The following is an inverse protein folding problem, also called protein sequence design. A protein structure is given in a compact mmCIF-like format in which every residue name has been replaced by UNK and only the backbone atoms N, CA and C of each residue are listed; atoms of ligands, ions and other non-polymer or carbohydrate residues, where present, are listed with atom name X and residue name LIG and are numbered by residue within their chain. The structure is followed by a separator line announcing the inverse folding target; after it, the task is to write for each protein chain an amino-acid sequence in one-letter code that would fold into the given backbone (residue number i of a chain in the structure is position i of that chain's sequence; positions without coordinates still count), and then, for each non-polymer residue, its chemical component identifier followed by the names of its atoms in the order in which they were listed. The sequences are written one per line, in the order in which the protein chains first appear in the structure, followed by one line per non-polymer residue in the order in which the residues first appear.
data_IF_073807626887
#
_entry.id   IF_073807626887
#
_cell.length_a   1.000
_cell.length_b   1.000
_cell.length_c   1.000
_cell.angle_alpha   90.00
_cell.angle_beta   90.00
_cell.angle_gamma   90.00
#
_symmetry.space_group_name_H-M   'P 1'
#
loop_
_entity.id
_entity.type
_entity.pdbx_description
1 polymer ?
#
# COMPACT_ATOMS: atom_id res chain seq x y z
N UNK A 1 30.46 -77.54 39.19
CA UNK A 1 29.76 -76.35 38.52
C UNK A 1 30.57 -74.95 39.40
N UNK A 2 31.09 -74.49 38.42
CA UNK A 2 32.37 -73.89 38.42
C UNK A 2 32.10 -72.56 37.69
N UNK A 3 31.67 -71.26 38.41
CA UNK A 3 31.62 -70.26 38.00
C UNK A 3 32.96 -69.54 37.47
N UNK A 4 33.17 -68.76 36.03
CA UNK A 4 34.73 -68.20 35.62
C UNK A 4 33.78 -66.64 36.29
N UNK A 5 35.39 -66.20 37.09
CA UNK A 5 35.81 -64.91 37.64
C UNK A 5 36.13 -64.18 36.17
N UNK A 6 35.22 -62.77 36.18
CA UNK A 6 35.61 -62.30 35.46
C UNK A 6 37.30 -61.37 36.03
N UNK A 7 37.91 -61.65 34.42
CA UNK A 7 39.31 -60.96 34.61
C UNK A 7 39.22 -58.92 34.52
N UNK A 8 39.63 -58.60 35.19
CA UNK A 8 39.89 -57.19 35.80
C UNK A 8 41.11 -56.66 34.75
N UNK A 9 40.52 -56.04 33.42
CA UNK A 9 41.43 -55.67 32.77
C UNK A 9 41.41 -54.15 33.31
N UNK A 10 42.88 -54.07 34.10
CA UNK A 10 43.24 -52.33 34.27
C UNK A 10 43.52 -52.20 32.76
N UNK A 11 42.88 -51.33 32.66
CA UNK A 11 43.20 -50.15 31.58
C UNK A 11 44.32 -49.43 32.04
N UNK A 12 45.83 -49.38 31.23
CA UNK A 12 46.73 -48.66 31.89
C UNK A 12 46.95 -47.15 32.10
N UNK A 13 47.15 -45.80 33.03
CA UNK A 13 46.80 -44.94 33.25
C UNK A 13 47.34 -43.88 31.98
N UNK A 14 47.99 -44.12 31.00
CA UNK A 14 48.25 -43.66 30.13
C UNK A 14 47.61 -43.42 28.81
N UNK A 15 46.86 -44.68 28.57
CA UNK A 15 45.28 -44.88 27.58
C UNK A 15 44.40 -43.72 28.40
N UNK A 16 43.98 -43.46 29.43
CA UNK A 16 42.69 -42.44 30.10
C UNK A 16 43.62 -41.23 29.82
N UNK A 17 45.11 -40.79 29.92
CA UNK A 17 45.22 -39.38 30.32
C UNK A 17 45.25 -39.27 28.51
N UNK A 18 45.71 -39.94 27.47
CA UNK A 18 45.59 -39.60 26.23
C UNK A 18 44.44 -39.41 25.61
N UNK A 19 43.26 -39.84 26.40
CA UNK A 19 41.76 -39.85 25.92
C UNK A 19 41.19 -38.46 26.45
N UNK A 20 41.69 -38.06 27.34
CA UNK A 20 41.18 -36.95 28.44
C UNK A 20 42.08 -35.65 27.70
N UNK A 21 43.02 -35.28 27.08
CA UNK A 21 44.30 -34.78 26.58
C UNK A 21 43.33 -34.50 25.02
N UNK A 22 42.72 -35.35 24.43
CA UNK A 22 42.13 -35.90 22.81
C UNK A 22 40.90 -35.41 23.28
N UNK A 23 39.85 -35.09 24.25
CA UNK A 23 38.77 -34.37 24.50
C UNK A 23 38.88 -33.41 24.87
N UNK A 24 39.64 -32.93 25.09
CA UNK A 24 40.04 -31.57 26.14
C UNK A 24 40.38 -30.42 24.30
N UNK A 25 40.92 -31.04 23.71
CA UNK A 25 41.54 -30.24 22.13
C UNK A 25 39.96 -30.16 21.36
N UNK A 26 39.16 -31.30 21.15
CA UNK A 26 38.40 -31.25 20.32
C UNK A 26 37.03 -30.87 20.52
N UNK A 27 36.55 -30.63 22.23
CA UNK A 27 35.34 -30.12 22.76
C UNK A 27 35.41 -28.45 22.38
N UNK A 28 36.36 -27.69 22.09
CA UNK A 28 36.28 -26.73 22.13
C UNK A 28 35.63 -26.32 20.36
N UNK A 29 36.02 -26.62 19.14
CA UNK A 29 36.41 -26.77 18.31
C UNK A 29 34.66 -27.23 17.27
N UNK A 30 34.24 -28.13 17.83
CA UNK A 30 32.57 -28.20 18.01
C UNK A 30 31.83 -27.28 18.37
N UNK A 31 31.73 -26.75 19.44
CA UNK A 31 30.83 -25.65 20.24
C UNK A 31 30.86 -24.27 19.14
N UNK A 32 32.41 -23.98 18.79
CA UNK A 32 32.48 -22.59 17.75
C UNK A 32 31.69 -23.31 16.51
N UNK A 33 31.69 -24.05 16.04
CA UNK A 33 30.79 -24.51 14.55
C UNK A 33 29.21 -24.41 15.26
N UNK A 34 28.33 -24.35 16.40
CA UNK A 34 27.21 -24.30 16.37
C UNK A 34 26.94 -23.50 17.05
N UNK A 35 27.78 -22.08 17.08
CA UNK A 35 27.38 -20.91 17.55
C UNK A 35 27.81 -19.92 16.32
N UNK A 36 27.91 -20.25 15.17
CA UNK A 36 28.14 -19.28 13.89
C UNK A 36 27.29 -19.87 12.96
N UNK A 37 26.39 -20.50 13.24
CA UNK A 37 25.05 -20.57 12.34
C UNK A 37 24.24 -19.07 12.75
N UNK A 38 24.25 -17.96 12.25
CA UNK A 38 23.52 -16.83 11.77
C UNK A 38 22.76 -17.55 10.83
N UNK A 39 21.62 -18.04 10.81
CA UNK A 39 20.54 -18.40 10.53
C UNK A 39 20.17 -17.15 9.32
N UNK A 40 20.55 -16.84 8.32
CA UNK A 40 20.36 -15.46 7.56
C UNK A 40 18.78 -16.20 7.18
N UNK A 41 17.81 -15.69 7.90
CA UNK A 41 16.45 -15.54 7.63
C UNK A 41 16.79 -14.14 6.54
N UNK A 42 16.79 -14.72 4.84
CA UNK A 42 16.28 -13.90 3.51
C UNK A 42 14.77 -13.81 3.52
N UNK A 43 14.60 -12.70 4.71
CA UNK A 43 12.92 -12.15 3.92
C UNK A 43 12.75 -11.59 3.16
N UNK A 44 12.58 -12.32 1.58
CA UNK A 44 12.06 -11.47 0.36
C UNK A 44 10.56 -10.87 0.32
N UNK A 45 11.24 -9.64 0.84
CA UNK A 45 10.03 -8.53 0.98
C UNK A 45 9.31 -7.93 -0.40
N UNK A 46 8.64 -8.92 -1.13
CA UNK A 46 7.87 -8.91 -2.12
C UNK A 46 7.15 -7.39 -2.32
N UNK A 47 7.77 -6.25 -2.62
CA UNK A 47 6.93 -4.94 -2.73
C UNK A 47 5.36 -4.85 -3.42
N UNK A 48 4.64 -4.93 -3.06
CA UNK A 48 3.46 -5.27 -4.01
C UNK A 48 3.11 -4.05 -4.26
N UNK A 49 3.08 -4.04 -5.61
CA UNK A 49 2.91 -2.63 -6.25
C UNK A 49 1.10 -2.27 -6.09
N UNK A 50 0.83 -1.09 -5.93
CA UNK A 50 -0.57 -0.78 -6.47
C UNK A 50 -0.48 0.11 -7.45
N UNK A 51 -1.19 0.00 -8.84
CA UNK A 51 -1.26 0.79 -9.89
C UNK A 51 -2.39 1.88 -9.39
N UNK A 52 -1.94 3.18 -10.59
CA UNK A 52 -2.63 4.16 -10.18
C UNK A 52 -4.36 3.49 -11.04
N UNK A 53 -5.00 4.55 -10.73
CA UNK A 53 -6.56 4.52 -11.38
C UNK A 53 -6.41 4.42 -12.84
N UNK A 54 -7.29 3.75 -13.63
CA UNK A 54 -7.37 4.27 -14.98
C UNK A 54 -8.16 4.53 -15.57
N UNK A 55 -8.64 5.48 -17.23
CA UNK A 55 -9.60 5.16 -17.94
C UNK A 55 -10.57 6.80 -16.87
N UNK A 56 -9.83 7.72 -16.21
CA UNK A 56 -10.93 8.92 -16.19
C UNK A 56 -12.31 9.54 -17.09
N UNK A 57 -12.95 9.45 -16.67
CA UNK A 57 -13.87 9.83 -17.76
C UNK A 57 -15.36 11.04 -16.97
N UNK A 58 -15.39 11.81 -17.23
CA UNK A 58 -16.56 12.60 -17.06
C UNK A 58 -17.81 12.70 -17.55
N UNK A 59 -18.67 12.46 -16.53
CA UNK A 59 -19.98 12.74 -17.48
C UNK A 59 -20.94 13.77 -16.78
N UNK A 60 -21.60 13.87 -17.74
CA UNK A 60 -22.85 14.99 -17.24
C UNK A 60 -23.84 14.77 -17.02
N UNK A 61 -24.46 14.32 -15.61
CA UNK A 61 -25.79 14.07 -14.84
C UNK A 61 -26.43 15.41 -14.81
N UNK A 62 -27.91 15.30 -14.60
CA UNK A 62 -28.62 15.94 -14.85
C UNK A 62 -29.78 15.21 -13.31
N UNK A 63 -29.58 16.02 -12.73
CA UNK A 63 -30.97 15.67 -11.50
C UNK A 63 -31.82 16.52 -10.75
N UNK A 64 -32.71 16.47 -9.88
CA UNK A 64 -33.52 16.97 -9.67
C UNK A 64 -32.82 18.46 -8.72
N UNK A 65 -31.68 18.05 -7.88
CA UNK A 65 -30.68 19.37 -7.29
C UNK A 65 -30.01 20.23 -8.72
N UNK A 66 -30.32 19.82 -10.21
CA UNK A 66 -29.44 20.84 -10.80
C UNK A 66 -29.09 19.81 -11.93
N UNK A 67 -27.82 20.91 -12.17
CA UNK A 67 -26.15 20.21 -13.18
C UNK A 67 -25.17 19.59 -12.45
N UNK A 68 -24.73 18.18 -12.30
CA UNK A 68 -23.71 17.49 -11.89
C UNK A 68 -22.92 17.17 -12.42
N UNK A 69 -21.16 17.04 -12.33
CA UNK A 69 -20.59 16.25 -12.88
C UNK A 69 -20.25 15.27 -12.44
N UNK A 70 -20.21 13.94 -12.70
CA UNK A 70 -19.99 12.63 -12.05
C UNK A 70 -18.60 12.47 -13.11
N UNK A 71 -17.53 12.05 -11.78
CA UNK A 71 -16.02 11.55 -12.57
C UNK A 71 -16.28 9.82 -12.54
N UNK A 72 -15.84 8.97 -13.35
CA UNK A 72 -15.96 7.80 -13.07
C UNK A 72 -14.20 7.18 -13.31
N UNK A 73 -14.24 6.31 -12.61
CA UNK A 73 -12.72 5.31 -13.06
C UNK A 73 -12.59 4.02 -12.79
N UNK A 74 -11.80 3.37 -13.29
CA UNK A 74 -11.28 2.02 -13.12
C UNK A 74 -10.32 1.85 -11.93
N UNK A 75 -10.52 0.93 -11.54
CA UNK A 75 -9.96 0.40 -9.92
C UNK A 75 -8.57 -0.02 -10.84
N UNK A 76 -7.51 0.03 -10.11
CA UNK A 76 -5.90 -0.51 -10.30
C UNK A 76 -5.94 -1.93 -11.18
N UNK A 77 -5.15 -2.38 -11.82
CA UNK A 77 -5.32 -3.55 -12.34
C UNK A 77 -4.74 -4.62 -11.34
N UNK A 78 -3.31 -4.29 -10.74
CA UNK A 78 -2.87 -4.81 -9.99
C UNK A 78 -2.60 -3.86 -8.30
N UNK A 79 -3.56 -4.72 -7.43
CA UNK A 79 -3.38 -4.50 -6.16
C UNK A 79 -3.14 -5.64 -5.33
N UNK A 80 -3.18 -4.98 -3.97
CA UNK A 80 -3.15 -6.14 -2.79
C UNK A 80 -4.35 -6.65 -2.49
N UNK A 81 -4.74 -8.30 -1.75
CA UNK A 81 -5.68 -8.53 -1.15
C UNK A 81 -6.13 -7.44 -0.35
N UNK A 82 -7.91 -7.24 -0.69
CA UNK A 82 -8.02 -6.27 0.17
C UNK A 82 -8.61 -5.06 -0.29
N UNK A 83 -9.46 -4.13 0.42
CA UNK A 83 -10.18 -3.20 0.00
C UNK A 83 -9.28 -1.55 0.04
N UNK A 84 -9.47 -1.51 -1.63
CA UNK A 84 -9.56 -0.12 -2.16
C UNK A 84 -10.07 1.14 -1.77
N UNK A 85 -9.64 1.96 -1.30
CA UNK A 85 -10.10 3.44 -1.02
C UNK A 85 -9.63 4.25 -2.05
N UNK A 86 -10.36 5.39 -2.44
CA UNK A 86 -10.26 6.69 -3.88
C UNK A 86 -9.50 7.60 -3.26
N UNK A 87 -8.75 8.82 -3.08
CA UNK A 87 -8.19 9.64 -3.19
C UNK A 87 -8.51 10.94 -4.52
N UNK A 88 -9.54 11.21 -4.04
CA UNK A 88 -9.80 11.60 -5.62
C UNK A 88 -8.82 13.17 -5.11
N UNK A 89 -8.37 13.63 -5.97
CA UNK A 89 -7.34 15.00 -5.95
C UNK A 89 -8.11 16.26 -6.47
N UNK A 90 -8.53 17.18 -6.63
CA UNK A 90 -8.79 18.04 -7.20
C UNK A 90 -7.99 19.51 -7.10
N UNK A 91 -7.26 20.08 -8.08
CA UNK A 91 -6.49 21.01 -8.39
C UNK A 91 -7.52 22.31 -9.35
N UNK A 92 -7.10 23.65 -8.45
CA UNK A 92 -7.85 24.61 -9.31
C UNK A 92 -6.47 25.92 -9.23
N UNK A 93 -6.08 26.19 -10.53
CA UNK A 93 -4.37 27.07 -10.12
C UNK A 93 -3.70 26.34 -9.41
N UNK A 94 -3.20 27.23 -8.32
CA UNK A 94 -2.63 27.04 -6.76
C UNK A 94 -2.99 26.39 -6.17
N UNK A 95 -4.74 26.20 -6.40
CA UNK A 95 -4.83 25.31 -5.62
C UNK A 95 -5.25 24.01 -5.25
N UNK A 96 -5.32 22.72 -4.28
CA UNK A 96 -5.37 21.43 -3.84
C UNK A 96 -6.10 21.31 -2.90
N UNK A 97 -7.12 20.49 -3.60
CA UNK A 97 -8.10 19.50 -1.93
C UNK A 97 -8.19 18.51 -2.86
N UNK A 98 -8.50 17.37 -1.58
CA UNK A 98 -8.75 16.42 -1.80
C UNK A 98 -10.02 15.04 -0.98
N UNK A 99 -10.87 14.53 -1.32
CA UNK A 99 -11.82 13.73 -0.91
C UNK A 99 -11.32 12.25 -1.34
N UNK A 100 -11.76 11.81 0.02
CA UNK A 100 -11.77 10.18 0.19
C UNK A 100 -12.97 9.52 -0.21
N UNK A 101 -12.89 8.93 -0.80
CA UNK A 101 -13.97 8.08 -1.60
C UNK A 101 -14.01 6.57 -1.59
N UNK A 102 -14.84 6.01 -0.54
CA UNK A 102 -14.77 4.92 0.28
C UNK A 102 -15.57 3.59 -0.72
N UNK A 103 -14.44 2.65 -1.60
CA UNK A 103 -14.45 1.00 -2.09
C UNK A 103 -15.59 1.27 -3.07
N UNK A 104 -15.71 3.03 -4.23
CA UNK A 104 -16.29 3.08 -5.14
C UNK A 104 -15.29 3.55 -6.27
N UNK A 105 -15.82 3.94 -7.85
CA UNK A 105 -15.10 3.96 -8.84
C UNK A 105 -15.82 5.08 -8.90
N UNK A 106 -16.00 6.12 -8.69
CA UNK A 106 -17.01 7.45 -8.98
C UNK A 106 -17.16 8.24 -7.95
N UNK A 107 -17.14 9.29 -8.47
CA UNK A 107 -17.52 10.62 -7.74
C UNK A 107 -18.96 11.79 -8.11
N UNK A 108 -19.80 12.18 -7.83
CA UNK A 108 -20.81 13.09 -8.42
C UNK A 108 -20.33 14.73 -7.81
N UNK A 109 -19.80 15.52 -8.61
CA UNK A 109 -19.69 16.83 -7.98
C UNK A 109 -20.47 17.64 -8.19
N UNK A 110 -21.22 18.61 -7.03
CA UNK A 110 -21.90 19.65 -7.56
C UNK A 110 -22.02 20.45 -6.77
N UNK A 111 -22.19 21.71 -7.08
CA UNK A 111 -22.07 23.53 -6.17
C UNK A 111 -21.95 22.90 -5.06
N UNK A 112 -23.43 22.60 -4.23
CA UNK A 112 -22.86 22.24 -2.62
C UNK A 112 -22.36 21.53 -1.85
N UNK A 113 -21.57 20.77 -2.65
CA UNK A 113 -20.28 19.88 -2.11
C UNK A 113 -19.16 20.59 -2.40
N UNK A 114 -19.07 21.18 -3.09
CA UNK A 114 -17.89 22.31 -3.62
C UNK A 114 -17.78 23.20 -2.46
N UNK A 115 -18.88 23.61 -2.36
CA UNK A 115 -18.89 24.97 -1.23
C UNK A 115 -18.06 25.04 0.42
N UNK A 116 -17.88 23.68 0.40
CA UNK A 116 -17.15 22.72 1.38
C UNK A 116 -15.28 22.91 1.26
N UNK A 117 -15.13 22.91 -0.20
CA UNK A 117 -13.92 22.56 -0.98
C UNK A 117 -13.55 24.24 -1.25
N UNK A 118 -13.20 24.49 -0.30
CA UNK A 118 -13.64 26.23 0.08
C UNK A 118 -12.36 27.52 -1.11
N UNK A 119 -11.41 26.14 -1.50
CA UNK A 119 -10.47 26.99 -2.67
C UNK A 119 -10.85 26.75 -3.89
N UNK A 120 -11.60 26.20 -4.32
CA UNK A 120 -11.79 25.53 -5.57
C UNK A 120 -13.16 26.18 -5.95
N UNK A 121 -13.82 26.95 -5.12
CA UNK A 121 -15.37 27.59 -5.24
C UNK A 121 -15.18 28.77 -6.26
N UNK A 122 -13.69 29.40 -5.51
CA UNK A 122 -14.05 30.75 -5.82
C UNK A 122 -13.53 30.91 -7.49
N UNK A 123 -12.83 30.04 -7.65
CA UNK A 123 -12.50 29.55 -9.66
C UNK A 123 -13.71 29.73 -10.00
N UNK A 124 -14.31 28.06 -9.90
CA UNK A 124 -15.90 28.22 -10.44
C UNK A 124 -17.18 29.19 -10.51
N UNK A 125 -17.32 29.98 -9.32
CA UNK A 125 -17.85 30.68 -9.31
C UNK A 125 -18.09 32.35 -9.58
N UNK A 126 -16.58 32.55 -10.05
CA UNK A 126 -16.21 33.81 -10.47
C UNK A 126 -15.85 33.95 -12.44
N UNK A 127 -16.44 32.71 -12.81
CA UNK A 127 -16.10 32.02 -14.48
C UNK A 127 -14.62 32.08 -14.68
N UNK A 128 -14.10 31.81 -13.57
CA UNK A 128 -12.72 30.84 -13.65
C UNK A 128 -12.26 29.43 -14.23
N UNK A 129 -10.83 29.58 -14.42
CA UNK A 129 -10.12 28.31 -15.14
C UNK A 129 -11.24 26.67 -14.88
N UNK A 130 -11.39 25.93 -15.56
CA UNK A 130 -11.70 24.72 -15.45
C UNK A 130 -10.98 23.81 -14.02
N UNK A 131 -11.38 23.29 -12.92
CA UNK A 131 -11.00 22.76 -12.07
C UNK A 131 -10.71 21.17 -12.54
N UNK A 132 -9.39 21.01 -12.08
CA UNK A 132 -9.03 19.56 -12.80
C UNK A 132 -8.77 18.61 -11.69
N UNK A 133 -9.73 17.41 -11.74
CA UNK A 133 -9.74 16.34 -10.85
C UNK A 133 -8.84 15.13 -11.53
N UNK A 134 -8.15 14.82 -10.85
CA UNK A 134 -7.44 13.13 -10.80
C UNK A 134 -7.76 12.41 -9.35
N UNK A 135 -7.08 10.84 -9.80
CA UNK A 135 -7.50 10.19 -8.64
C UNK A 135 -6.30 9.44 -8.32
N UNK A 136 -5.87 8.92 -7.19
CA UNK A 136 -5.10 8.08 -6.12
C UNK A 136 -5.75 7.15 -5.36
N UNK A 137 -5.19 5.69 -5.37
CA UNK A 137 -5.82 4.50 -4.65
C UNK A 137 -4.89 4.90 -3.72
N UNK A 138 -5.74 3.81 -2.34
CA UNK A 138 -5.50 3.96 -1.09
C UNK A 138 -6.19 2.25 -0.45
N UNK A 139 -4.78 1.26 -0.26
CA UNK A 139 -5.42 0.53 -0.13
C UNK A 139 -5.21 0.61 1.69
N UNK A 140 -6.51 -0.05 2.02
CA UNK A 140 -7.07 0.85 3.32
C UNK A 140 -6.41 -0.13 4.77
N UNK A 141 -6.26 -1.24 4.42
CA UNK A 141 -5.31 -2.33 5.37
C UNK A 141 -3.83 -1.84 5.53
N UNK A 142 -3.07 -1.54 4.55
CA UNK A 142 -1.64 -0.98 4.56
C UNK A 142 -1.09 0.45 4.49
N UNK A 143 -2.65 1.35 4.37
CA UNK A 143 -2.58 2.92 4.29
C UNK A 143 -1.57 2.54 2.68
N UNK A 144 -0.93 2.15 1.81
CA UNK A 144 -0.36 2.46 0.76
C UNK A 144 -0.97 3.01 -0.17
N UNK A 145 0.05 3.90 -1.12
CA UNK A 145 -0.85 4.48 -1.65
C UNK A 145 -0.23 4.34 -3.12
N UNK A 146 -0.94 4.71 -4.44
CA UNK A 146 -0.67 4.75 -5.75
C UNK A 146 -0.06 5.61 -6.08
N UNK A 147 0.76 6.18 -7.46
CA UNK A 147 0.73 7.18 -8.24
C UNK A 147 -0.48 7.39 -8.49
N UNK A 148 -0.80 9.17 -8.43
CA UNK A 148 -2.05 10.02 -9.42
C UNK A 148 -1.75 9.06 -10.79
N UNK A 149 -3.05 8.96 -10.90
CA UNK A 149 -3.71 9.02 -12.39
C UNK A 149 -2.85 10.08 -13.15
N UNK A 150 -2.89 9.64 -14.29
CA UNK A 150 -2.20 10.27 -15.45
C UNK A 150 -2.80 10.67 -15.79
N UNK A 151 -4.09 9.88 -16.37
CA UNK A 151 -4.97 10.92 -16.60
C UNK A 151 -6.33 12.11 -15.63
N UNK A 152 -6.56 13.51 -16.65
CA UNK A 152 -7.31 14.26 -15.43
C UNK A 152 -8.41 14.69 -16.35
N UNK A 153 -9.11 14.80 -15.53
CA UNK A 153 -10.92 15.19 -16.13
C UNK A 153 -11.19 16.67 -15.66
N UNK A 154 -11.45 17.70 -16.50
CA UNK A 154 -11.76 18.89 -16.26
C UNK A 154 -13.19 18.88 -15.91
N UNK A 155 -13.44 19.50 -14.97
CA UNK A 155 -15.13 20.18 -14.45
C UNK A 155 -15.14 21.89 -14.47
N UNK A 156 -15.95 22.52 -14.69
CA UNK A 156 -16.36 23.45 -14.59
C UNK A 156 -17.91 24.39 -14.52
N UNK A 157 -18.22 25.66 -13.88
CA UNK A 157 -19.29 25.85 -14.10
C UNK A 157 -20.25 25.56 -14.86
N UNK A 158 -21.82 25.00 -15.22
CA UNK A 158 -22.70 25.05 -15.67
C UNK A 158 -23.44 26.18 -15.82
N UNK A 159 -23.71 27.22 -17.20
CA UNK A 159 -24.23 28.61 -16.50
C UNK A 159 -26.06 28.57 -17.25
N UNK A 160 -26.62 27.19 -17.29
CA UNK A 160 -28.06 27.26 -17.37
C UNK A 160 -28.65 27.73 -16.03
N UNK A 161 -30.25 27.74 -16.22
CA UNK A 161 -30.74 28.40 -15.58
C UNK A 161 -31.23 28.11 -14.04
N UNK A 162 -31.14 26.56 -14.02
CA UNK A 162 -30.73 25.70 -12.58
C UNK A 162 -29.29 25.97 -11.71
N UNK A 163 -28.36 26.45 -12.65
CA UNK A 163 -26.99 26.36 -12.10
C UNK A 163 -26.33 25.04 -11.94
N UNK A 164 -25.09 24.77 -11.53
CA UNK A 164 -24.35 23.72 -11.38
C UNK A 164 -23.07 23.64 -12.03
N UNK A 165 -22.57 22.16 -12.12
CA UNK A 165 -21.53 22.19 -12.24
C UNK A 165 -21.39 20.93 -13.70
N UNK A 166 -20.58 21.05 -14.19
CA UNK A 166 -19.98 20.19 -15.64
C UNK A 166 -18.65 19.38 -16.10
N UNK A 167 -18.83 18.69 -16.65
CA UNK A 167 -17.60 18.29 -17.45
C UNK A 167 -17.23 19.16 -18.42
N UNK A 168 -15.78 20.00 -18.12
CA UNK A 168 -15.27 20.99 -19.26
C UNK A 168 -15.39 20.29 -20.66
#
# INVERSE_FOLDING_TARGET
MSDPQPSSRRVPRRTLIALLVVLLIAAPTAAYGLWQHSAQLSTQASAATLDAPTNLRCTNVTDLSGFAARVNWTAPASRPAGTIDYRVVVTSGSHSDTITVQNRTDHTFRMGLLEGLVGGVWSLLFGGTPVNVSVQAIHRASGWTSVVSSETVSIRRSYNLTGGVRCA
#
